data_IF_644162728797
#
_entry.id   IF_644162728797
#
_cell.length_a   1.000
_cell.length_b   1.000
_cell.length_c   1.000
_cell.angle_alpha   90.00
_cell.angle_beta   90.00
_cell.angle_gamma   90.00
#
_symmetry.space_group_name_H-M   'P 1'
#
loop_
_entity.id
_entity.type
_entity.pdbx_description
1 polymer ?
#
# COMPACT_ATOMS: atom_id res chain seq x y z
N UNK A 1 -8.96 -4.99 42.19
CA UNK A 1 -9.60 -5.72 41.51
C UNK A 1 -9.16 -6.90 40.69
N UNK A 2 -9.53 -7.72 40.80
CA UNK A 2 -9.04 -9.53 40.69
C UNK A 2 -8.99 -10.08 39.17
N UNK A 3 -7.71 -10.02 38.52
CA UNK A 3 -7.81 -10.76 37.03
C UNK A 3 -7.52 -12.51 37.71
N UNK A 4 -8.50 -12.71 37.27
CA UNK A 4 -8.55 -14.56 36.56
C UNK A 4 -7.79 -14.93 35.59
N UNK A 5 -6.33 -15.74 35.69
CA UNK A 5 -5.80 -16.24 34.78
C UNK A 5 -6.40 -17.80 34.43
N UNK A 6 -7.35 -17.99 33.73
CA UNK A 6 -7.72 -19.78 32.79
C UNK A 6 -6.43 -20.25 32.40
N UNK A 7 -6.13 -21.24 32.80
CA UNK A 7 -5.08 -21.92 32.83
C UNK A 7 -5.78 -23.71 31.85
N UNK A 8 -5.58 -24.07 30.73
CA UNK A 8 -6.45 -25.08 30.37
C UNK A 8 -4.95 -25.91 30.26
N UNK A 9 -5.20 -27.23 31.09
CA UNK A 9 -4.66 -28.12 31.00
C UNK A 9 -5.27 -29.45 30.44
N UNK A 10 -4.16 -29.70 29.09
CA UNK A 10 -4.37 -30.46 28.29
C UNK A 10 -4.19 -31.85 28.97
N UNK A 11 -4.74 -33.03 29.24
CA UNK A 11 -4.06 -34.25 29.68
C UNK A 11 -3.75 -35.40 28.57
N UNK A 12 -2.23 -36.10 28.10
CA UNK A 12 -2.09 -36.69 27.57
C UNK A 12 -2.42 -38.12 27.88
N UNK A 13 -3.51 -38.71 27.37
CA UNK A 13 -3.56 -40.34 27.22
C UNK A 13 -2.56 -41.08 26.57
N UNK A 14 -1.76 -42.29 27.03
CA UNK A 14 -0.86 -42.94 26.06
C UNK A 14 -1.30 -44.15 25.76
N UNK A 15 -1.67 -44.60 25.17
CA UNK A 15 -2.20 -46.07 24.40
C UNK A 15 -1.39 -46.69 23.93
N UNK A 16 -0.45 -47.94 24.19
CA UNK A 16 0.08 -49.00 23.74
C UNK A 16 -0.90 -50.27 23.57
N UNK A 17 -0.53 -50.70 22.03
CA UNK A 17 -0.87 -52.08 21.97
C UNK A 17 -0.54 -52.44 20.35
N UNK A 18 0.43 -53.50 20.20
CA UNK A 18 0.17 -54.46 19.26
C UNK A 18 0.84 -54.55 17.85
N UNK A 19 1.97 -55.63 18.47
CA UNK A 19 2.34 -55.88 17.06
C UNK A 19 1.94 -56.99 15.54
N UNK A 20 2.59 -56.52 14.67
CA UNK A 20 2.36 -57.86 13.58
C UNK A 20 3.03 -57.29 12.62
N UNK A 21 3.82 -57.88 11.88
CA UNK A 21 4.42 -57.82 10.86
C UNK A 21 3.71 -57.89 9.33
N UNK A 22 4.12 -57.41 8.42
CA UNK A 22 4.20 -58.11 7.22
C UNK A 22 5.20 -58.08 6.19
N UNK A 23 6.10 -58.26 5.88
CA UNK A 23 7.05 -58.08 4.85
C UNK A 23 6.68 -57.83 3.20
N UNK A 24 7.01 -56.08 2.71
CA UNK A 24 6.05 -56.22 1.64
C UNK A 24 7.21 -55.29 1.13
N UNK A 25 7.82 -55.20 -0.13
CA UNK A 25 8.78 -54.74 -1.31
C UNK A 25 7.16 -53.76 -2.09
N UNK A 26 7.49 -52.64 -1.54
CA UNK A 26 6.65 -51.89 -2.54
C UNK A 26 7.86 -50.49 -2.41
N UNK A 27 7.65 -50.07 -3.65
CA UNK A 27 8.07 -48.89 -3.85
C UNK A 27 7.18 -47.56 -3.54
N UNK A 28 7.99 -47.22 -2.26
CA UNK A 28 6.98 -46.15 -1.95
C UNK A 28 7.42 -44.80 -3.17
N UNK A 29 5.78 -43.94 -3.69
CA UNK A 29 6.26 -43.27 -4.23
C UNK A 29 6.69 -41.94 -3.67
N UNK A 30 7.48 -41.21 -4.57
CA UNK A 30 8.43 -40.03 -3.67
C UNK A 30 7.03 -39.08 -2.82
N UNK A 31 7.16 -39.29 -1.87
CA UNK A 31 6.23 -38.35 -0.54
C UNK A 31 6.67 -36.77 -1.50
N UNK A 32 5.47 -36.14 -2.70
CA UNK A 32 5.38 -34.83 -2.82
C UNK A 32 5.19 -34.00 -1.56
N UNK A 33 6.57 -33.20 -1.01
CA UNK A 33 6.29 -32.67 -0.15
C UNK A 33 5.59 -31.32 -0.58
N UNK A 34 4.49 -30.95 -0.32
CA UNK A 34 3.88 -29.90 -0.53
C UNK A 34 4.90 -28.72 -0.47
N UNK A 35 5.42 -28.06 -1.55
CA UNK A 35 5.58 -26.80 -2.04
C UNK A 35 4.72 -25.63 -1.08
N UNK A 36 6.18 -25.34 0.28
CA UNK A 36 5.27 -24.40 0.99
C UNK A 36 5.75 -23.08 0.37
N UNK A 37 4.61 -22.98 -0.99
CA UNK A 37 4.50 -21.69 -1.41
C UNK A 37 3.65 -21.02 -0.33
N UNK A 38 3.94 -20.73 0.54
CA UNK A 38 3.37 -19.82 1.16
C UNK A 38 3.70 -18.31 0.66
N UNK A 39 2.48 -17.54 0.29
CA UNK A 39 3.05 -16.14 -0.51
C UNK A 39 4.09 -15.64 0.18
N UNK A 40 4.71 -14.80 0.22
CA UNK A 40 5.49 -13.90 0.80
C UNK A 40 4.41 -13.12 1.57
N UNK A 41 5.06 -13.05 2.94
CA UNK A 41 4.15 -12.33 3.77
C UNK A 41 4.60 -10.77 3.40
N UNK A 42 3.54 -10.01 3.15
CA UNK A 42 3.69 -8.67 3.14
C UNK A 42 4.59 -8.02 4.13
N UNK A 43 5.79 -7.33 4.11
CA UNK A 43 6.31 -6.40 4.72
C UNK A 43 6.42 -4.88 4.24
N UNK A 44 6.12 -4.03 4.70
CA UNK A 44 6.37 -2.90 4.85
C UNK A 44 7.63 -2.25 4.81
N UNK A 45 8.35 -3.14 5.19
CA UNK A 45 9.94 -2.90 5.60
C UNK A 45 10.67 -2.84 4.37
N UNK A 46 10.22 -3.87 3.56
CA UNK A 46 10.51 -4.65 2.20
C UNK A 46 10.36 -3.25 1.08
N UNK A 47 9.47 -2.52 1.50
CA UNK A 47 8.94 -1.02 0.35
C UNK A 47 9.95 -0.59 -0.01
N UNK A 48 10.00 -0.01 -1.55
CA UNK A 48 11.45 0.60 -2.03
C UNK A 48 11.43 2.33 -1.73
N UNK A 49 12.50 2.87 -1.25
CA UNK A 49 12.64 3.98 -0.70
C UNK A 49 12.76 4.78 -1.40
N UNK A 50 13.50 4.41 -3.04
CA UNK A 50 13.71 4.87 -4.13
C UNK A 50 12.48 4.92 -5.22
N UNK A 51 11.35 4.54 -4.59
CA UNK A 51 10.31 4.63 -5.64
C UNK A 51 9.74 6.24 -5.76
N UNK A 52 9.60 6.31 -6.78
CA UNK A 52 9.59 7.80 -7.30
C UNK A 52 8.29 8.51 -8.19
N UNK A 53 7.24 8.83 -7.54
CA UNK A 53 6.31 9.64 -8.44
C UNK A 53 6.80 10.90 -8.63
N UNK A 54 6.03 11.16 -10.05
CA UNK A 54 6.75 12.78 -10.83
C UNK A 54 5.59 13.32 -11.49
N UNK A 55 5.20 14.79 -11.72
CA UNK A 55 4.37 15.04 -11.86
C UNK A 55 4.83 15.41 -13.43
N UNK A 56 4.09 14.72 -14.34
CA UNK A 56 4.76 14.95 -15.93
C UNK A 56 3.39 16.21 -16.32
N UNK A 57 2.43 16.96 -15.98
CA UNK A 57 1.65 17.76 -16.07
C UNK A 57 0.62 18.40 -14.58
N UNK A 58 0.29 18.97 -14.45
CA UNK A 58 1.40 20.69 -15.01
C UNK A 58 2.71 20.80 -14.50
N UNK A 59 3.26 21.54 -15.19
CA UNK A 59 5.27 22.02 -14.89
C UNK A 59 5.22 22.72 -13.88
N UNK A 60 5.99 22.58 -13.04
CA UNK A 60 6.36 23.58 -12.14
C UNK A 60 6.06 25.05 -12.38
N UNK A 61 5.30 26.16 -11.59
CA UNK A 61 5.14 27.22 -11.56
C UNK A 61 3.97 27.82 -13.08
N UNK A 62 3.30 26.69 -13.36
CA UNK A 62 2.46 26.38 -14.41
C UNK A 62 0.95 27.47 -13.92
N UNK A 63 0.33 28.08 -14.90
CA UNK A 63 -0.98 28.85 -15.10
C UNK A 63 -1.72 27.61 -15.73
N UNK A 64 -2.94 27.85 -14.89
CA UNK A 64 -3.97 26.14 -15.38
C UNK A 64 -5.25 26.94 -15.37
N UNK A 65 -6.67 26.10 -15.97
CA UNK A 65 -7.71 26.40 -15.82
C UNK A 65 -8.19 25.17 -14.70
N UNK A 66 -9.31 25.47 -14.12
CA UNK A 66 -10.15 24.14 -13.19
C UNK A 66 -10.69 23.58 -14.44
N UNK A 67 -11.46 22.81 -14.39
CA UNK A 67 -10.46 21.64 -13.68
C UNK A 67 -9.03 20.91 -14.02
N UNK A 68 -8.41 21.14 -13.20
CA UNK A 68 -6.56 21.10 -13.20
C UNK A 68 -6.80 19.51 -13.69
N UNK A 69 -5.94 19.48 -15.18
CA UNK A 69 -5.85 18.19 -15.24
C UNK A 69 -4.05 17.42 -14.46
N UNK A 70 -4.04 16.31 -13.98
CA UNK A 70 -2.26 15.98 -13.37
C UNK A 70 -2.33 14.78 -14.08
N UNK A 71 -0.91 14.69 -14.51
CA UNK A 71 -0.53 13.04 -14.97
C UNK A 71 0.99 13.13 -14.34
N UNK A 72 1.08 11.84 -13.77
CA UNK A 72 2.42 11.39 -12.68
C UNK A 72 2.40 10.57 -13.58
N UNK A 73 4.19 10.64 -13.78
CA UNK A 73 4.82 8.99 -13.74
C UNK A 73 5.13 8.45 -12.64
N UNK A 74 5.72 6.99 -12.40
CA UNK A 74 5.98 6.47 -10.99
C UNK A 74 7.46 5.70 -11.76
N UNK A 75 8.42 5.46 -10.91
CA UNK A 75 9.66 4.99 -11.16
C UNK A 75 9.57 4.14 -10.15
N UNK A 76 10.46 2.78 -10.14
CA UNK A 76 10.89 1.99 -8.95
C UNK A 76 9.81 1.32 -8.56
N UNK A 77 8.44 1.25 -8.73
CA UNK A 77 7.34 0.89 -7.58
C UNK A 77 6.11 0.53 -9.15
N UNK A 78 5.14 -0.31 -9.03
CA UNK A 78 4.11 -0.61 -9.75
C UNK A 78 3.13 0.03 -9.03
N UNK A 79 1.71 0.58 -10.02
CA UNK A 79 0.36 1.38 -9.39
C UNK A 79 -0.13 -0.08 -9.48
N UNK A 80 -0.93 -0.42 -8.28
CA UNK A 80 -2.11 -1.20 -8.13
C UNK A 80 -3.41 -0.68 -7.25
N UNK A 81 -4.52 -1.14 -7.41
CA UNK A 81 -5.53 -0.53 -6.76
C UNK A 81 -5.28 -0.47 -5.18
N UNK A 82 -6.12 0.48 -4.07
CA UNK A 82 -6.31 0.56 -2.96
C UNK A 82 -6.84 -0.71 -2.72
N UNK A 83 -6.13 -0.71 -1.30
CA UNK A 83 -6.56 -1.94 -0.58
C UNK A 83 -6.10 -3.31 -0.57
N UNK A 84 -5.23 -3.52 -1.61
CA UNK A 84 -3.99 -4.55 -2.10
C UNK A 84 -2.86 -4.29 -1.23
N UNK A 85 -2.18 -5.24 -1.06
CA UNK A 85 -0.82 -4.93 -0.77
C UNK A 85 0.22 -5.90 -1.48
N UNK A 86 1.27 -5.51 -1.74
CA UNK A 86 2.48 -5.97 -2.77
C UNK A 86 3.41 -5.38 -2.66
N UNK A 87 4.86 -5.91 -2.15
CA UNK A 87 6.07 -4.88 -2.20
C UNK A 87 6.17 -4.62 -3.60
N UNK A 88 7.07 -3.25 -3.26
CA UNK A 88 7.06 -2.46 -4.91
C UNK A 88 5.90 -1.80 -5.25
N UNK A 89 5.06 -2.00 -4.64
CA UNK A 89 3.75 -1.23 -5.15
C UNK A 89 2.54 -0.43 -4.38
N UNK A 90 2.04 -0.15 -4.73
CA UNK A 90 1.10 0.71 -4.01
C UNK A 90 -0.18 2.11 -5.15
N UNK A 91 -0.33 3.30 -4.53
CA UNK A 91 -1.11 3.59 -5.22
C UNK A 91 -1.25 5.63 -4.96
N UNK A 92 -1.18 6.26 -5.62
CA UNK A 92 -1.10 7.56 -5.56
C UNK A 92 -2.05 8.64 -5.10
N UNK A 93 -1.66 9.20 -4.34
CA UNK A 93 -2.03 10.38 -3.44
C UNK A 93 -1.69 11.74 -3.69
N UNK A 94 -2.36 12.56 -3.99
CA UNK A 94 -2.26 13.94 -4.53
C UNK A 94 -2.33 15.00 -3.36
N UNK A 95 -1.62 15.66 -2.79
CA UNK A 95 -2.00 16.70 -1.36
C UNK A 95 -1.72 17.94 -2.17
N UNK A 96 -2.72 18.56 -1.64
CA UNK A 96 -3.33 20.30 -2.32
C UNK A 96 -2.92 21.29 -1.12
N UNK A 97 -1.98 21.97 -0.91
CA UNK A 97 -1.81 22.88 0.35
C UNK A 97 -1.31 21.98 2.12
N UNK A 98 -1.15 20.91 1.07
CA UNK A 98 -0.99 19.78 2.75
C UNK A 98 0.73 19.55 2.49
N UNK A 99 1.15 19.13 4.06
CA UNK A 99 2.56 18.62 4.00
C UNK A 99 2.47 16.90 3.68
N UNK A 100 3.62 16.65 3.04
CA UNK A 100 3.48 15.44 3.00
C UNK A 100 4.14 14.50 4.30
N UNK A 101 3.39 13.45 4.12
CA UNK A 101 4.12 12.38 4.97
C UNK A 101 5.01 11.95 5.38
N UNK A 102 5.64 11.55 6.29
CA UNK A 102 7.02 10.66 6.36
C UNK A 102 6.56 9.36 6.06
N UNK A 103 7.98 8.72 5.85
CA UNK A 103 7.52 6.90 5.48
C UNK A 103 7.33 6.44 6.98
N UNK A 104 6.20 5.64 6.61
CA UNK A 104 5.65 4.48 7.19
C UNK A 104 4.60 5.45 7.96
N UNK A 105 4.20 6.84 7.93
CA UNK A 105 3.00 7.44 8.48
C UNK A 105 1.78 6.83 7.75
N UNK A 106 0.78 6.67 8.19
CA UNK A 106 -0.56 6.90 7.63
C UNK A 106 -1.21 7.69 6.80
N UNK A 107 -1.57 7.78 5.45
CA UNK A 107 -2.44 8.99 4.69
C UNK A 107 -3.90 8.61 5.37
N UNK A 108 -4.67 9.64 5.80
CA UNK A 108 -6.00 9.46 5.89
C UNK A 108 -6.46 8.86 4.75
N UNK A 109 -7.00 7.69 5.04
CA UNK A 109 -8.41 7.09 3.95
C UNK A 109 -9.14 8.49 3.02
N UNK A 110 -9.75 7.71 2.01
CA UNK A 110 -10.44 8.37 0.95
C UNK A 110 -12.00 8.55 1.95
N UNK A 111 -11.96 10.03 2.12
CA UNK A 111 -13.17 10.96 2.73
C UNK A 111 -13.76 11.98 2.74
N UNK A 112 -14.80 12.70 2.73
CA UNK A 112 -14.89 14.52 2.13
C UNK A 112 -14.09 14.90 3.51
N UNK A 113 -13.79 14.79 4.29
CA UNK A 113 -12.42 15.53 5.52
C UNK A 113 -11.54 15.19 5.00
N UNK A 114 -10.88 14.16 4.11
CA UNK A 114 -9.29 13.92 3.34
C UNK A 114 -9.47 14.63 2.57
N UNK A 115 -10.91 15.18 1.80
CA UNK A 115 -10.43 16.01 0.72
C UNK A 115 -10.72 17.41 1.10
N UNK A 116 -11.26 17.73 1.67
CA UNK A 116 -11.44 18.83 2.69
C UNK A 116 -9.99 19.44 3.33
N UNK A 117 -9.33 18.48 4.12
CA UNK A 117 -7.58 18.88 4.10
C UNK A 117 -6.74 18.59 2.99
N UNK A 118 -7.57 18.55 1.41
CA UNK A 118 -6.77 18.71 0.48
C UNK A 118 -6.03 17.20 -0.05
N UNK A 119 -6.62 16.36 0.80
CA UNK A 119 -5.70 15.10 0.37
C UNK A 119 -6.25 14.20 -0.69
N UNK A 120 -6.20 14.05 -1.70
CA UNK A 120 -7.17 13.07 -2.65
C UNK A 120 -6.17 11.67 -3.20
N UNK A 121 -7.43 10.50 -3.53
CA UNK A 121 -6.82 9.46 -3.62
C UNK A 121 -6.81 8.65 -5.35
N UNK A 122 -6.08 8.54 -5.17
CA UNK A 122 -5.66 7.62 -6.93
C UNK A 122 -6.30 6.54 -6.80
N UNK A 123 -7.46 6.31 -6.38
CA UNK A 123 -7.47 4.35 -5.77
C UNK A 123 -7.47 3.45 -7.13
N UNK A 124 -7.39 3.76 -7.77
CA UNK A 124 -7.55 2.71 -9.33
C UNK A 124 -6.37 2.36 -10.34
N UNK A 125 -5.50 2.71 -9.34
CA UNK A 125 -3.92 2.45 -10.07
C UNK A 125 -3.98 3.28 -11.29
N UNK A 126 -4.52 4.57 -11.17
CA UNK A 126 -4.56 5.35 -12.42
C UNK A 126 -3.38 6.61 -12.24
N UNK A 127 -2.74 6.86 -13.38
CA UNK A 127 -1.49 8.06 -13.65
C UNK A 127 -2.00 9.45 -14.43
N UNK A 128 -3.29 9.44 -14.20
CA UNK A 128 -4.04 10.88 -14.40
C UNK A 128 -5.51 10.51 -13.95
N UNK A 129 -5.75 12.27 -13.65
CA UNK A 129 -6.53 12.67 -12.94
C UNK A 129 -7.07 14.41 -13.35
N UNK A 130 -8.30 14.60 -13.08
CA UNK A 130 -8.34 16.06 -12.86
C UNK A 130 -9.17 16.41 -11.33
N UNK A 131 -8.65 17.67 -10.72
CA UNK A 131 -9.03 18.32 -9.76
C UNK A 131 -9.90 19.57 -9.68
N UNK A 132 -11.02 20.57 -9.58
CA UNK A 132 -11.68 21.23 -9.82
C UNK A 132 -10.83 21.88 -8.20
N UNK A 133 -10.53 23.24 -8.30
CA UNK A 133 -10.04 23.87 -7.76
C UNK A 133 -10.39 25.57 -8.16
N UNK A 134 -10.69 25.86 -7.22
CA UNK A 134 -11.00 27.14 -7.07
C UNK A 134 -9.41 28.16 -7.25
N UNK A 135 -9.88 29.42 -8.64
CA UNK A 135 -8.65 30.51 -8.77
C UNK A 135 -7.66 30.92 -7.45
N UNK A 136 -6.69 30.62 -7.67
CA UNK A 136 -5.62 30.88 -6.32
C UNK A 136 -4.09 29.70 -6.52
N UNK A 137 -2.87 30.26 -5.85
CA UNK A 137 -1.89 29.74 -5.50
C UNK A 137 -1.81 28.60 -5.01
N UNK A 138 -1.74 27.22 -5.07
CA UNK A 138 -1.43 26.10 -4.54
C UNK A 138 -0.13 25.43 -4.75
N UNK A 139 0.44 25.06 -3.39
CA UNK A 139 1.63 24.04 -3.65
C UNK A 139 0.70 22.64 -3.55
N UNK A 140 1.38 21.39 -4.31
CA UNK A 140 0.58 20.16 -4.63
C UNK A 140 2.12 19.29 -4.83
N UNK A 141 2.05 18.53 -3.96
CA UNK A 141 2.57 17.30 -3.93
C UNK A 141 2.13 16.21 -4.27
N UNK A 142 3.24 14.96 -4.70
CA UNK A 142 2.37 13.55 -5.47
C UNK A 142 3.15 12.53 -3.91
N UNK A 143 2.71 11.70 -3.62
CA UNK A 143 3.16 10.83 -2.65
C UNK A 143 2.43 9.15 -3.27
N UNK A 144 3.51 8.24 -3.19
CA UNK A 144 2.95 6.59 -2.86
C UNK A 144 2.24 6.43 -1.33
N UNK A 145 1.62 5.40 -1.26
CA UNK A 145 0.95 5.13 -0.46
C UNK A 145 0.61 3.24 -0.28
N UNK A 146 0.75 2.21 0.04
CA UNK A 146 0.78 0.77 -0.03
C UNK A 146 -1.21 0.57 0.52
N UNK A 147 -1.08 -0.71 -0.08
CA UNK A 147 -2.93 -0.67 0.10
C UNK A 147 -3.71 -0.47 1.43
N UNK A 148 -2.80 -0.06 2.26
CA UNK A 148 -3.25 0.00 3.76
C UNK A 148 -3.11 2.05 3.84
N UNK A 149 -2.43 2.26 3.08
CA UNK A 149 -2.38 3.86 3.04
C UNK A 149 -1.14 4.18 3.94
N UNK A 150 0.10 3.32 4.05
CA UNK A 150 1.35 3.44 4.25
C UNK A 150 2.13 4.44 3.50
N UNK A 151 2.58 5.54 3.69
CA UNK A 151 3.68 6.08 3.07
C UNK A 151 5.03 5.85 2.63
N UNK A 152 5.48 5.69 1.29
CA UNK A 152 6.66 5.06 1.35
C UNK A 152 6.83 5.66 -0.26
N UNK A 153 8.46 5.50 -0.49
CA UNK A 153 9.33 6.21 -1.53
C UNK A 153 9.36 7.99 -1.38
N UNK A 154 9.81 8.28 -2.81
CA UNK A 154 9.68 10.15 -2.57
C UNK A 154 8.51 10.82 -2.99
N UNK A 155 8.52 11.82 -3.04
CA UNK A 155 8.08 12.89 -2.95
C UNK A 155 8.12 13.76 -4.53
N UNK A 156 7.33 13.90 -4.81
CA UNK A 156 7.47 14.90 -5.69
C UNK A 156 6.10 16.59 -5.32
N UNK A 157 6.82 17.54 -5.71
CA UNK A 157 5.76 19.00 -5.53
C UNK A 157 6.22 20.01 -6.30
N UNK A 158 4.99 20.46 -6.75
CA UNK A 158 5.04 21.68 -7.74
C UNK A 158 4.27 22.50 -7.35
N UNK A 159 4.58 24.02 -7.53
CA UNK A 159 3.33 25.03 -7.63
C UNK A 159 2.59 25.28 -8.77
N UNK A 160 1.72 25.78 -8.78
CA UNK A 160 1.12 25.88 -9.89
C UNK A 160 -0.07 27.52 -9.17
N UNK A 161 -1.01 27.92 -10.23
CA UNK A 161 -1.94 29.29 -9.96
C UNK A 161 -3.09 28.96 -11.15
N UNK A 162 -4.30 28.90 -10.34
CA UNK A 162 -5.70 28.42 -11.10
C UNK A 162 -6.15 29.27 -11.42
N UNK A 163 -6.40 29.84 -12.70
CA UNK A 163 -6.98 31.17 -13.28
C UNK A 163 -8.99 30.71 -13.50
N UNK A 164 -9.64 31.80 -13.45
CA UNK A 164 -11.33 31.31 -13.94
C UNK A 164 -11.16 31.51 -15.32
#
# INVERSE_FOLDING_TARGET
>A
MTHTRRTFVSAVTVGAVGLSGCIGDGDDPPEDEPDDDEPDEYDFEDQPEDASPTFESPEDGATVQSPVEFVVSVEEADLIPAGENEVGAGHLHILVDHDVFDRGETIPGPSDSAEEDGIYHWSDAQTEDSLELEPGEYTIAVQLGDGAHIAFGETDEITITVEE
#
